data_IF_754450600028
#
_entry.id   IF_754450600028
#
_cell.length_a   1.000
_cell.length_b   1.000
_cell.length_c   1.000
_cell.angle_alpha   90.00
_cell.angle_beta   90.00
_cell.angle_gamma   90.00
#
_symmetry.space_group_name_H-M   'P 1'
#
loop_
_entity.id
_entity.type
_entity.pdbx_description
1 polymer ?
#
# COMPACT_ATOMS: atom_id res chain seq x y z
N UNK A 1 27.13 -32.98 46.06
CA UNK A 1 26.07 -33.35 45.01
C UNK A 1 25.91 -32.04 43.98
N UNK A 2 26.53 -31.45 43.50
CA UNK A 2 26.56 -30.25 42.44
C UNK A 2 26.46 -30.45 40.86
N UNK A 3 25.76 -30.98 40.39
CA UNK A 3 26.18 -30.97 39.12
C UNK A 3 25.01 -30.34 38.15
N UNK A 4 24.12 -29.37 38.90
CA UNK A 4 23.11 -28.54 38.38
C UNK A 4 23.52 -27.64 37.41
N UNK A 5 24.65 -27.15 37.04
CA UNK A 5 24.55 -25.93 36.71
C UNK A 5 25.35 -26.62 35.36
N UNK A 6 26.39 -27.76 35.42
CA UNK A 6 26.64 -27.78 33.57
C UNK A 6 25.93 -28.11 32.51
N UNK A 7 24.80 -27.96 32.68
CA UNK A 7 24.07 -28.48 31.67
C UNK A 7 23.57 -27.31 30.74
N UNK A 8 23.26 -26.08 31.27
CA UNK A 8 22.89 -24.95 30.89
C UNK A 8 23.55 -24.21 30.02
N UNK A 9 25.35 -23.98 29.97
CA UNK A 9 25.83 -23.90 29.56
C UNK A 9 26.05 -24.53 27.36
N UNK A 10 25.82 -25.37 27.68
CA UNK A 10 26.07 -26.28 26.50
C UNK A 10 24.88 -26.31 25.34
N UNK A 11 23.68 -25.45 25.83
CA UNK A 11 22.59 -25.26 24.70
C UNK A 11 22.69 -24.36 24.00
N UNK A 12 23.30 -22.91 24.79
CA UNK A 12 23.34 -21.73 24.20
C UNK A 12 24.48 -21.81 23.13
N UNK A 13 25.64 -22.90 22.78
CA UNK A 13 26.71 -22.56 21.83
C UNK A 13 26.19 -23.33 20.88
N UNK A 14 25.50 -23.94 20.55
CA UNK A 14 24.82 -24.47 18.93
C UNK A 14 23.64 -23.63 18.50
N UNK A 15 23.40 -22.61 19.08
CA UNK A 15 22.28 -22.09 17.90
C UNK A 15 23.49 -20.59 16.67
N UNK A 16 24.63 -20.74 17.14
CA UNK A 16 25.05 -20.02 16.40
C UNK A 16 25.71 -19.97 14.67
N UNK A 17 25.92 -21.33 14.61
CA UNK A 17 27.03 -21.88 13.68
C UNK A 17 25.53 -22.31 12.37
N UNK A 18 24.48 -21.54 12.19
CA UNK A 18 23.60 -21.99 11.30
C UNK A 18 23.43 -20.92 9.95
N UNK A 19 24.15 -19.65 10.09
CA UNK A 19 23.79 -18.98 8.67
C UNK A 19 25.23 -18.75 7.87
N UNK A 20 25.71 -19.75 7.73
CA UNK A 20 26.84 -19.85 6.56
C UNK A 20 26.54 -20.63 5.16
N UNK A 21 25.33 -21.02 4.97
CA UNK A 21 25.15 -21.93 3.78
C UNK A 21 24.58 -21.45 2.69
N UNK A 22 25.25 -20.61 1.74
CA UNK A 22 24.99 -19.74 0.69
C UNK A 22 24.74 -20.79 -0.28
N UNK A 23 23.82 -21.39 -1.19
CA UNK A 23 23.84 -21.90 -2.64
C UNK A 23 24.67 -21.20 -3.25
N UNK A 24 25.32 -22.02 -4.27
CA UNK A 24 26.01 -21.69 -5.47
C UNK A 24 25.20 -21.36 -6.62
N UNK A 25 25.07 -19.94 -7.42
CA UNK A 25 23.95 -19.60 -8.16
C UNK A 25 24.24 -20.60 -9.72
N UNK A 26 23.36 -21.86 -9.35
CA UNK A 26 23.46 -22.00 -10.89
C UNK A 26 23.09 -21.26 -12.09
N UNK A 27 23.40 -21.45 -13.38
CA UNK A 27 23.51 -20.38 -14.42
C UNK A 27 22.28 -20.80 -15.07
N UNK A 28 20.94 -19.95 -14.38
CA UNK A 28 19.31 -20.08 -15.13
C UNK A 28 19.50 -19.72 -16.34
N UNK A 29 18.19 -20.06 -16.96
CA UNK A 29 18.29 -19.50 -18.09
C UNK A 29 18.24 -17.70 -18.52
N UNK A 30 18.90 -17.58 -19.35
CA UNK A 30 19.09 -15.97 -19.73
C UNK A 30 17.28 -15.49 -20.08
N UNK A 31 17.00 -14.54 -18.95
CA UNK A 31 15.72 -13.84 -19.16
C UNK A 31 15.96 -13.32 -20.52
N UNK A 32 14.84 -13.58 -21.35
CA UNK A 32 14.85 -12.38 -22.27
C UNK A 32 14.23 -11.24 -21.94
N UNK A 33 15.23 -10.24 -21.93
CA UNK A 33 14.52 -8.81 -21.52
C UNK A 33 13.52 -8.52 -22.68
N UNK A 34 12.79 -8.66 -21.51
CA UNK A 34 10.80 -8.49 -22.19
C UNK A 34 10.97 -6.83 -22.22
N UNK A 35 11.12 -6.27 -23.08
CA UNK A 35 11.10 -4.99 -23.85
C UNK A 35 9.93 -4.11 -23.11
N UNK A 36 9.68 -3.89 -22.05
CA UNK A 36 9.13 -3.16 -21.41
C UNK A 36 8.88 -1.91 -22.29
N UNK A 37 7.23 -1.68 -22.99
CA UNK A 37 6.57 -0.77 -23.54
C UNK A 37 7.04 0.44 -22.68
N UNK A 38 8.27 1.51 -22.43
CA UNK A 38 7.95 2.70 -21.46
C UNK A 38 6.69 3.21 -22.54
N UNK A 39 5.78 3.09 -21.88
CA UNK A 39 4.57 4.29 -22.21
C UNK A 39 5.28 5.93 -21.34
N UNK A 40 5.27 6.72 -22.08
CA UNK A 40 5.82 7.67 -21.66
C UNK A 40 4.32 8.39 -21.24
N UNK A 41 4.66 8.26 -20.19
CA UNK A 41 3.06 9.28 -19.29
C UNK A 41 3.84 10.34 -18.99
N UNK A 42 2.93 11.52 -19.51
CA UNK A 42 4.07 12.29 -18.98
C UNK A 42 3.37 13.36 -17.59
N UNK A 43 4.55 12.57 -16.87
CA UNK A 43 4.07 13.15 -14.96
C UNK A 43 4.00 14.71 -15.32
N UNK A 44 2.62 15.13 -15.02
CA UNK A 44 2.49 16.47 -14.11
C UNK A 44 3.53 16.44 -12.83
N UNK A 45 4.15 17.32 -12.79
CA UNK A 45 5.14 17.42 -11.08
C UNK A 45 3.88 17.93 -10.12
N UNK A 46 3.84 16.94 -9.13
CA UNK A 46 3.43 17.44 -8.35
C UNK A 46 3.69 18.41 -7.30
N UNK A 47 2.96 19.23 -6.59
CA UNK A 47 3.10 20.51 -5.74
C UNK A 47 3.67 20.41 -4.60
N UNK A 48 4.41 21.56 -4.33
CA UNK A 48 5.31 21.40 -3.07
C UNK A 48 4.33 20.84 -1.68
N UNK A 49 3.21 21.48 -1.86
CA UNK A 49 2.35 21.30 -0.98
C UNK A 49 1.90 20.06 -0.75
N UNK A 50 1.48 19.60 -1.96
CA UNK A 50 0.73 18.35 -1.60
C UNK A 50 2.08 17.59 -1.56
N UNK A 51 3.33 17.34 -2.03
CA UNK A 51 4.54 16.99 -1.05
C UNK A 51 4.81 17.00 -0.30
N UNK A 52 4.76 17.82 0.57
CA UNK A 52 4.71 18.19 1.94
C UNK A 52 4.01 17.46 2.73
N UNK A 53 2.51 17.27 2.08
CA UNK A 53 1.35 16.71 3.01
C UNK A 53 1.93 15.25 3.05
N UNK A 54 2.08 14.26 1.67
CA UNK A 54 2.82 13.20 1.80
C UNK A 54 3.89 12.95 2.70
N UNK A 55 4.85 13.53 2.43
CA UNK A 55 5.87 13.29 3.84
C UNK A 55 5.46 14.15 5.17
N UNK A 56 4.78 14.61 5.45
CA UNK A 56 4.08 14.59 6.82
C UNK A 56 3.40 13.47 7.34
N UNK A 57 2.59 12.72 6.16
CA UNK A 57 1.68 11.87 6.38
C UNK A 57 2.41 10.30 6.29
N UNK A 58 4.14 10.29 5.91
CA UNK A 58 4.82 9.06 6.16
C UNK A 58 5.34 9.47 7.55
N UNK A 59 5.87 10.74 7.97
CA UNK A 59 6.37 11.00 9.20
C UNK A 59 5.39 10.23 10.62
N UNK A 60 4.29 10.38 10.61
CA UNK A 60 2.73 10.76 11.27
C UNK A 60 2.86 9.16 11.44
N UNK A 61 2.74 8.40 10.36
CA UNK A 61 2.66 7.13 10.38
C UNK A 61 4.20 6.60 10.71
N UNK A 62 4.74 6.97 10.49
CA UNK A 62 6.24 6.01 10.88
C UNK A 62 5.99 6.25 12.63
N UNK A 63 5.83 7.25 12.61
CA UNK A 63 5.76 7.48 14.62
C UNK A 63 4.08 7.10 15.21
N UNK A 64 3.56 5.96 14.00
CA UNK A 64 2.31 5.42 15.11
C UNK A 64 1.24 6.16 14.75
N UNK A 65 1.41 7.66 14.84
CA UNK A 65 0.16 8.72 14.78
C UNK A 65 -0.86 8.45 13.21
N UNK A 66 -1.61 7.48 13.55
CA UNK A 66 -2.20 6.89 12.28
C UNK A 66 -3.43 8.03 11.99
N UNK A 67 -3.90 8.01 12.49
CA UNK A 67 -4.94 9.57 12.63
C UNK A 67 -4.54 10.47 11.77
N UNK A 68 -3.33 11.23 12.61
CA UNK A 68 -2.97 12.02 11.47
C UNK A 68 -2.18 11.87 10.62
N UNK A 69 -1.83 10.52 10.26
CA UNK A 69 -1.02 10.20 9.23
C UNK A 69 -2.37 9.91 7.63
N UNK A 70 -3.37 9.49 8.37
CA UNK A 70 -4.83 9.99 7.62
C UNK A 70 -4.93 11.21 6.96
N UNK A 71 -4.94 11.51 8.09
CA UNK A 71 -5.39 13.59 7.38
C UNK A 71 -4.67 14.08 6.38
N UNK A 72 -3.35 14.01 6.56
CA UNK A 72 -2.65 14.69 5.87
C UNK A 72 -2.66 13.96 4.32
N UNK A 73 -2.32 12.34 4.63
CA UNK A 73 -2.67 11.60 2.74
C UNK A 73 -4.15 12.21 2.21
N UNK A 74 -5.15 11.95 2.95
CA UNK A 74 -6.57 12.27 2.41
C UNK A 74 -6.65 14.00 1.88
N UNK A 75 -5.87 15.03 2.39
CA UNK A 75 -5.40 16.02 1.75
C UNK A 75 -4.87 16.43 0.63
N UNK A 76 -3.13 15.37 0.75
CA UNK A 76 -2.91 15.21 -0.02
C UNK A 76 -3.81 14.48 -1.48
N UNK A 77 -4.07 13.34 -1.43
CA UNK A 77 -4.93 12.79 -2.67
C UNK A 77 -6.31 13.96 -3.42
N UNK A 78 -6.70 14.52 -2.60
CA UNK A 78 -7.85 15.46 -2.98
C UNK A 78 -7.46 16.17 -3.74
N UNK A 79 -6.04 17.39 -3.39
CA UNK A 79 -5.40 18.01 -4.47
C UNK A 79 -4.64 17.67 -5.42
N UNK A 80 -4.30 16.20 -5.25
CA UNK A 80 -2.90 15.48 -6.44
C UNK A 80 -3.61 14.92 -7.97
N UNK A 81 -3.64 15.70 -8.80
CA UNK A 81 -4.16 14.11 -10.10
C UNK A 81 -3.32 12.91 -10.23
N UNK A 82 -2.05 12.49 -9.27
CA UNK A 82 -1.62 11.95 -9.31
C UNK A 82 -2.24 10.67 -8.22
N UNK A 83 -2.93 9.77 -9.33
CA UNK A 83 -3.55 8.53 -8.58
C UNK A 83 -2.56 7.73 -7.58
N UNK A 84 -1.43 7.54 -7.53
CA UNK A 84 -0.34 6.74 -6.89
C UNK A 84 -1.11 7.55 -5.19
N UNK A 85 -0.79 9.21 -4.99
CA UNK A 85 -1.48 9.19 -4.17
C UNK A 85 -2.77 8.98 -3.04
N UNK A 86 -3.22 9.36 -4.14
CA UNK A 86 -5.06 8.93 -3.56
C UNK A 86 -4.70 7.25 -3.52
N UNK A 87 -4.36 6.04 -3.94
CA UNK A 87 -3.99 5.00 -3.70
C UNK A 87 -3.51 4.40 -2.46
N UNK A 88 -2.28 5.52 -2.22
CA UNK A 88 -1.77 5.71 -0.53
C UNK A 88 -2.44 5.82 0.09
N UNK A 89 -3.02 6.80 0.38
CA UNK A 89 -4.08 7.30 1.06
C UNK A 89 -5.70 6.79 1.21
N UNK A 90 -6.12 6.08 0.20
CA UNK A 90 -6.53 4.59 0.71
C UNK A 90 -6.09 3.75 1.27
N UNK A 91 -5.20 3.18 1.05
CA UNK A 91 -4.21 2.03 2.30
C UNK A 91 -3.91 2.53 3.59
N UNK A 92 -3.85 3.40 3.43
CA UNK A 92 -3.20 4.23 5.24
C UNK A 92 -4.64 4.59 5.69
N UNK A 93 -5.71 4.81 4.83
CA UNK A 93 -7.18 4.74 5.78
C UNK A 93 -7.57 3.02 6.49
N UNK A 94 -7.27 2.06 5.44
CA UNK A 94 -7.89 1.10 5.74
C UNK A 94 -7.26 0.36 6.45
N UNK A 95 -6.26 0.66 6.68
CA UNK A 95 -4.72 0.12 7.73
C UNK A 95 -5.29 1.17 9.31
N UNK A 96 -5.93 2.25 9.11
CA UNK A 96 -5.95 2.56 10.54
C UNK A 96 -7.53 2.62 10.86
N UNK A 97 -8.32 1.50 9.52
CA UNK A 97 -10.07 1.44 9.95
C UNK A 97 -10.30 2.74 9.95
N UNK A 98 -10.07 3.50 9.08
CA UNK A 98 -10.56 4.92 8.93
C UNK A 98 -11.38 5.13 8.07
N UNK A 99 -12.39 4.48 8.06
CA UNK A 99 -13.58 3.77 6.93
C UNK A 99 -14.10 4.87 5.96
N UNK A 100 -14.39 5.94 6.21
CA UNK A 100 -15.32 7.06 5.95
C UNK A 100 -14.13 8.03 4.99
N UNK A 101 -12.91 8.25 5.72
CA UNK A 101 -11.73 8.51 5.00
C UNK A 101 -11.22 7.95 4.02
N UNK A 102 -11.29 6.59 4.29
CA UNK A 102 -10.95 5.38 3.12
C UNK A 102 -11.91 5.29 1.74
N UNK A 103 -13.20 5.33 2.21
CA UNK A 103 -13.74 5.72 0.87
C UNK A 103 -14.01 6.80 0.47
N UNK A 104 -13.59 8.16 1.08
CA UNK A 104 -13.10 9.34 0.13
C UNK A 104 -11.94 8.99 -0.82
N UNK A 105 -10.87 8.70 0.01
CA UNK A 105 -9.70 8.26 -0.88
C UNK A 105 -9.85 7.04 -1.92
N UNK A 106 -10.31 6.08 -1.70
CA UNK A 106 -10.62 5.26 -2.93
C UNK A 106 -11.68 5.86 -4.27
N UNK A 107 -12.55 6.73 -3.63
CA UNK A 107 -13.33 6.70 -4.40
C UNK A 107 -12.45 7.99 -5.13
N UNK A 108 -11.35 9.01 -4.89
CA UNK A 108 -10.55 10.01 -5.21
C UNK A 108 -10.24 8.94 -6.23
N UNK A 109 -9.10 7.79 -5.65
CA UNK A 109 -8.61 7.01 -6.93
C UNK A 109 -9.02 6.47 -7.79
N UNK A 110 -10.15 5.88 -7.87
CA UNK A 110 -11.64 5.80 -8.73
C UNK A 110 -11.81 6.59 -9.79
N UNK A 111 -11.54 7.67 -9.32
CA UNK A 111 -12.06 9.18 -10.47
C UNK A 111 -10.89 9.31 -11.17
N UNK A 112 -9.78 9.25 -10.71
CA UNK A 112 -8.07 9.41 -11.55
C UNK A 112 -8.04 7.94 -12.14
N UNK A 113 -8.53 7.22 -11.94
CA UNK A 113 -8.12 5.81 -12.87
C UNK A 113 -9.64 5.03 -12.88
N UNK A 114 -9.74 6.04 -13.60
CA UNK A 114 -11.56 5.28 -14.27
C UNK A 114 -11.45 3.87 -14.56
N UNK A 115 -10.24 3.62 -15.56
CA UNK A 115 -10.20 2.14 -16.23
C UNK A 115 -9.35 1.11 -15.03
N UNK A 116 -9.36 1.59 -13.84
CA UNK A 116 -8.23 0.59 -12.89
C UNK A 116 -9.60 -0.12 -12.17
N UNK A 117 -9.90 -1.27 -12.38
CA UNK A 117 -10.55 -2.13 -11.77
C UNK A 117 -10.26 -2.22 -10.23
N UNK A 118 -9.03 -2.32 -9.56
CA UNK A 118 -8.41 -2.36 -7.92
C UNK A 118 -9.25 -1.08 -8.05
N UNK A 119 -9.02 0.23 -8.10
CA UNK A 119 -9.76 0.86 -7.78
C UNK A 119 -10.87 1.18 -7.57
N UNK A 120 -11.81 0.87 -8.71
CA UNK A 120 -13.56 0.75 -8.63
C UNK A 120 -13.86 -0.33 -7.26
N UNK A 121 -12.84 -1.64 -7.19
CA UNK A 121 -13.45 -2.53 -5.89
C UNK A 121 -13.05 -1.64 -4.44
N UNK A 122 -11.44 -1.46 -4.98
CA UNK A 122 -11.55 -0.82 -3.41
C UNK A 122 -12.56 0.17 -2.99
N UNK A 123 -13.04 1.23 -3.83
CA UNK A 123 -14.25 1.83 -3.53
C UNK A 123 -15.17 1.55 -2.98
N UNK A 124 -15.78 0.13 -4.07
CA UNK A 124 -17.08 -0.02 -3.96
C UNK A 124 -16.91 -0.50 -2.10
N UNK A 125 -15.82 -1.61 -1.97
CA UNK A 125 -15.55 -2.25 -0.79
C UNK A 125 -15.69 -0.85 0.20
N UNK A 126 -14.80 0.19 0.32
CA UNK A 126 -15.10 0.76 1.57
C UNK A 126 -16.30 1.68 1.79
N UNK A 127 -16.98 1.87 0.87
CA UNK A 127 -18.59 2.36 1.10
C UNK A 127 -19.77 1.71 1.06
N UNK A 128 -19.41 0.03 0.85
CA UNK A 128 -19.93 -0.98 1.52
C UNK A 128 -19.89 -0.79 2.95
N UNK A 129 -18.53 -0.46 3.74
CA UNK A 129 -18.39 -0.84 4.78
C UNK A 129 -18.90 0.47 5.41
N UNK A 130 -19.18 1.55 4.86
CA UNK A 130 -19.72 2.91 5.68
C UNK A 130 -20.75 3.09 5.19
N UNK A 131 -22.05 1.87 4.48
CA UNK A 131 -23.39 2.03 4.09
C UNK A 131 -23.68 2.99 3.06
N UNK A 132 -22.67 3.31 2.43
CA UNK A 132 -23.50 4.26 0.94
C UNK A 132 -23.15 3.01 -0.01
N UNK A 133 -24.25 2.25 -0.36
CA UNK A 133 -25.08 1.00 -0.81
C UNK A 133 -24.82 1.85 -2.49
N UNK A 134 -25.51 3.02 -2.82
CA UNK A 134 -26.17 3.84 -4.09
C UNK A 134 -24.53 4.08 -4.35
N UNK A 135 -23.59 4.40 -3.72
CA UNK A 135 -22.05 4.40 -4.42
C UNK A 135 -21.07 3.76 -4.36
N UNK A 136 -21.53 2.20 -3.69
CA UNK A 136 -21.18 0.78 -4.15
C UNK A 136 -21.62 0.20 -5.12
N UNK A 137 -23.05 0.59 -5.28
CA UNK A 137 -23.73 0.24 -6.53
C UNK A 137 -22.97 0.87 -8.27
N UNK A 138 -23.05 2.05 -8.03
CA UNK A 138 -22.03 2.76 -8.59
C UNK A 138 -20.71 1.98 -9.38
N UNK A 139 -19.83 1.64 -8.28
CA UNK A 139 -18.50 1.06 -8.42
C UNK A 139 -18.63 0.15 -8.98
N UNK A 140 -19.69 -0.80 -8.66
CA UNK A 140 -19.77 -2.13 -8.76
C UNK A 140 -20.06 -2.48 -10.99
N UNK A 141 -20.79 -1.15 -10.61
CA UNK A 141 -21.38 -1.28 -12.33
C UNK A 141 -20.24 -0.89 -13.07
N UNK A 142 -19.30 -0.06 -12.60
CA UNK A 142 -18.15 0.18 -13.43
C UNK A 142 -17.08 -0.80 -13.72
N UNK A 143 -16.82 -2.13 -12.82
CA UNK A 143 -16.39 -2.79 -12.83
C UNK A 143 -16.61 -4.04 -13.83
N UNK A 144 -18.19 -3.98 -13.90
CA UNK A 144 -18.50 -4.50 -15.26
C UNK A 144 -18.33 -4.68 -16.33
N UNK A 145 -18.55 -3.33 -16.49
CA UNK A 145 -18.47 -2.56 -17.78
C UNK A 145 -17.04 -2.92 -18.29
N UNK A 146 -15.79 -2.95 -17.25
CA UNK A 146 -14.50 -2.18 -17.80
C UNK A 146 -14.21 -4.43 -17.94
N UNK A 147 -14.86 -5.37 -17.36
CA UNK A 147 -14.92 -6.72 -17.57
C UNK A 147 -15.16 -7.29 -18.94
N UNK A 148 -16.27 -6.65 -19.50
CA UNK A 148 -16.66 -7.11 -20.89
C UNK A 148 -15.79 -6.49 -21.88
#
# INVERSE_FOLDING_TARGET
MTHSSAWLSAVTALLITACAATPEPEPGPAVAESAAVEETVERVPTSEEVMYRVFAGEYLGAEGDLPGAVEEYLVAAIESEDPEIARRATRVAYAAEAWQQAAMAADRWAVLEPDNVDAQESAAAAKLTVGDYLGAEYQIIRILDLMD
#
